data_IF_353643710987
#
_entry.id   IF_353643710987
#
_cell.length_a   1.000
_cell.length_b   1.000
_cell.length_c   1.000
_cell.angle_alpha   90.00
_cell.angle_beta   90.00
_cell.angle_gamma   90.00
#
_symmetry.space_group_name_H-M   'P 1'
#
loop_
_entity.id
_entity.type
_entity.pdbx_description
1 polymer ?
#
# COMPACT_ATOMS: atom_id res chain seq x y z
N UNK A 1 -5.49 -20.98 7.95
CA UNK A 1 -4.82 -19.94 9.24
C UNK A 1 -5.83 -18.33 8.90
N UNK A 2 -6.53 -17.33 9.90
CA UNK A 2 -7.30 -16.49 9.11
C UNK A 2 -6.11 -15.42 9.07
N UNK A 3 -6.17 -14.82 7.58
CA UNK A 3 -5.64 -13.85 7.27
C UNK A 3 -5.81 -12.50 8.23
N UNK A 4 -4.76 -11.78 8.48
CA UNK A 4 -4.80 -10.57 9.61
C UNK A 4 -5.74 -9.55 9.03
N UNK A 5 -6.60 -8.83 9.33
CA UNK A 5 -7.52 -7.94 8.55
C UNK A 5 -6.77 -6.77 8.73
N UNK A 6 -6.25 -6.23 9.44
CA UNK A 6 -5.95 -4.50 9.55
C UNK A 6 -3.95 -5.51 9.61
N UNK A 7 -3.16 -4.84 8.98
CA UNK A 7 -1.42 -4.51 8.57
C UNK A 7 -1.06 -3.32 9.31
N UNK A 8 -0.17 -3.40 9.95
CA UNK A 8 1.08 -2.66 10.60
C UNK A 8 2.17 -2.03 9.39
N UNK A 9 2.09 -0.75 9.62
CA UNK A 9 3.21 -0.01 7.98
C UNK A 9 4.72 -0.92 8.25
N UNK A 10 5.28 -1.87 9.11
CA UNK A 10 6.31 -2.93 9.34
C UNK A 10 5.42 -4.14 8.20
N UNK A 11 4.38 -4.34 8.52
CA UNK A 11 4.02 -5.56 7.93
C UNK A 11 3.82 -4.93 6.24
N UNK A 12 3.31 -4.18 6.10
CA UNK A 12 2.74 -3.45 4.34
C UNK A 12 4.36 -3.43 3.98
N UNK A 13 5.86 -2.68 4.66
CA UNK A 13 6.90 -2.94 4.37
C UNK A 13 7.45 -3.60 3.65
N UNK A 14 7.64 -5.02 4.56
CA UNK A 14 7.46 -6.01 3.91
C UNK A 14 6.96 -6.88 3.15
N UNK A 15 5.68 -6.97 2.75
CA UNK A 15 4.91 -7.30 1.89
C UNK A 15 5.48 -6.61 0.66
N UNK A 16 5.51 -5.46 0.32
CA UNK A 16 6.05 -4.55 -0.85
C UNK A 16 7.43 -5.06 -0.81
N UNK A 17 7.95 -5.47 0.17
CA UNK A 17 9.74 -5.18 0.20
C UNK A 17 10.14 -3.77 -0.11
N UNK A 18 9.51 -2.81 0.68
CA UNK A 18 9.95 -1.73 0.62
C UNK A 18 10.83 -1.15 2.06
N UNK A 19 11.24 0.19 2.35
CA UNK A 19 11.34 1.12 3.48
C UNK A 19 10.20 1.17 4.23
N UNK A 20 9.85 0.98 5.41
CA UNK A 20 8.82 2.06 6.59
C UNK A 20 8.60 3.23 6.42
N UNK A 21 9.72 4.00 5.97
CA UNK A 21 9.68 5.19 5.64
C UNK A 21 8.52 5.38 4.14
N UNK A 22 8.82 4.04 2.91
CA UNK A 22 8.19 4.27 1.72
C UNK A 22 6.65 4.24 2.16
N UNK A 23 6.51 2.78 2.67
CA UNK A 23 5.24 2.15 3.71
C UNK A 23 4.64 3.89 4.27
N UNK A 24 4.94 4.73 5.04
CA UNK A 24 4.52 5.89 5.86
C UNK A 24 4.35 6.80 4.67
N UNK A 25 4.71 7.17 3.43
CA UNK A 25 5.28 8.29 2.59
C UNK A 25 3.82 7.63 1.44
N UNK A 26 3.26 6.14 0.97
CA UNK A 26 2.16 6.02 0.61
C UNK A 26 1.09 6.15 1.15
N UNK A 27 0.61 6.18 2.89
CA UNK A 27 -0.15 6.38 3.64
C UNK A 27 -0.56 7.82 3.84
N UNK A 28 0.65 8.59 3.73
CA UNK A 28 0.73 9.81 4.02
C UNK A 28 0.43 10.74 2.26
N UNK A 29 1.03 10.35 1.04
CA UNK A 29 0.03 10.97 0.02
C UNK A 29 -1.27 10.67 -0.25
N UNK A 30 -2.02 9.43 0.53
CA UNK A 30 -3.26 8.76 0.21
C UNK A 30 -3.26 7.88 -0.49
N UNK A 31 -2.23 7.30 -1.13
CA UNK A 31 -2.27 6.57 -2.29
C UNK A 31 -2.38 5.22 -2.04
N UNK A 32 -2.19 4.46 -0.73
CA UNK A 32 -2.55 4.02 0.27
C UNK A 32 -3.75 4.03 1.38
N UNK A 33 -4.68 4.24 0.89
CA UNK A 33 -5.47 4.38 2.18
C UNK A 33 -5.30 3.16 3.91
N UNK A 34 -5.29 4.38 5.27
CA UNK A 34 -5.23 3.54 5.99
C UNK A 34 -5.67 4.31 6.85
N UNK A 35 -6.47 3.52 8.07
CA UNK A 35 -6.64 4.57 9.41
C UNK A 35 -6.15 4.32 10.55
N UNK A 36 -5.95 5.29 11.36
CA UNK A 36 -5.40 5.73 12.32
C UNK A 36 -5.94 5.00 13.68
N UNK A 37 -5.03 4.32 14.36
CA UNK A 37 -5.78 3.91 15.36
C UNK A 37 -4.98 4.01 17.11
N UNK A 38 -5.90 4.28 17.72
CA UNK A 38 -5.27 4.75 18.80
C UNK A 38 -4.50 6.01 19.26
N UNK A 39 -3.09 6.07 19.54
CA UNK A 39 -2.57 7.84 19.52
C UNK A 39 -1.78 7.35 18.21
N UNK A 40 -0.90 8.87 18.04
CA UNK A 40 -0.69 9.37 17.60
C UNK A 40 0.55 8.68 16.32
N UNK A 41 0.49 8.67 15.51
CA UNK A 41 1.53 7.52 14.45
C UNK A 41 1.10 6.06 14.25
N UNK A 42 0.10 5.75 14.75
CA UNK A 42 -0.43 4.20 15.21
C UNK A 42 -1.68 3.88 13.83
N UNK A 43 -0.49 3.86 12.25
CA UNK A 43 -1.35 3.48 11.21
C UNK A 43 -1.92 2.12 11.09
N UNK A 44 -2.92 1.46 10.39
CA UNK A 44 -3.65 0.32 9.92
C UNK A 44 -4.20 0.22 9.02
N UNK A 45 -3.32 -0.59 7.89
CA UNK A 45 -4.30 -0.81 6.55
C UNK A 45 -4.73 -1.79 6.23
N UNK A 46 -6.17 -1.84 6.04
CA UNK A 46 -6.99 -3.39 5.67
C UNK A 46 -6.20 -3.49 5.01
N UNK A 47 -6.13 -5.11 4.73
CA UNK A 47 -5.06 -6.13 4.02
C UNK A 47 -6.22 -5.86 2.47
N UNK A 48 -6.95 -5.78 2.38
CA UNK A 48 -7.91 -5.41 1.12
C UNK A 48 -7.80 -4.39 0.34
N UNK A 49 -7.56 -3.10 0.95
CA UNK A 49 -7.22 -1.62 0.68
C UNK A 49 -5.30 -1.76 0.00
N UNK A 50 -4.82 -3.15 0.73
CA UNK A 50 -3.21 -3.42 0.31
C UNK A 50 -3.16 -3.97 -1.20
N UNK A 51 -4.27 -5.19 -1.26
CA UNK A 51 -4.13 -5.40 -2.38
C UNK A 51 -4.81 -4.82 -3.30
N UNK A 52 -5.89 -3.86 -3.61
CA UNK A 52 -6.36 -2.81 -3.94
C UNK A 52 -5.18 -1.69 -4.62
N UNK A 53 -4.43 -1.22 -3.69
CA UNK A 53 -3.57 -0.62 -3.92
C UNK A 53 -2.45 -1.33 -5.15
N UNK A 54 -2.35 -2.64 -4.88
CA UNK A 54 -1.72 -3.51 -5.57
C UNK A 54 -2.17 -3.54 -6.88
N UNK A 55 -3.25 -4.13 -7.01
CA UNK A 55 -3.83 -4.06 -8.18
C UNK A 55 -3.91 -3.00 -9.45
N UNK A 56 -4.08 -1.44 -8.72
CA UNK A 56 -4.14 -0.27 -9.29
C UNK A 56 -2.62 0.05 -10.12
N UNK A 57 -1.97 -0.64 -8.96
CA UNK A 57 -0.25 -0.69 -9.39
C UNK A 57 -0.30 -1.25 -10.79
N UNK A 58 -0.65 -2.81 -10.71
CA UNK A 58 -0.36 -3.58 -12.29
C UNK A 58 -1.55 -2.71 -13.49
N UNK A 59 -2.60 -2.08 -13.16
CA UNK A 59 -3.28 -1.74 -14.22
C UNK A 59 -2.70 -0.31 -15.18
N UNK A 60 -1.96 0.92 -14.29
CA UNK A 60 -1.83 1.82 -14.48
C UNK A 60 -0.23 0.96 -15.05
N UNK A 61 0.72 0.34 -14.63
CA UNK A 61 1.73 -0.44 -15.06
C UNK A 61 1.66 -0.48 -16.72
N UNK A 62 0.61 -1.81 -17.07
CA UNK A 62 -0.01 -2.07 -17.95
C UNK A 62 -0.77 -1.64 -19.06
N UNK A 63 -1.34 -0.25 -18.35
CA UNK A 63 -1.99 1.03 -19.21
C UNK A 63 -1.24 1.96 -19.96
N UNK A 64 0.29 1.78 -19.01
CA UNK A 64 1.47 2.95 -19.64
C UNK A 64 2.83 1.74 -20.55
N UNK A 65 2.38 0.53 -20.56
CA UNK A 65 2.99 -0.19 -21.66
C UNK A 65 2.35 -0.45 -22.85
N UNK A 66 1.40 -0.33 -22.47
CA UNK A 66 0.35 -0.12 -23.80
C UNK A 66 0.21 1.12 -25.00
N UNK A 67 0.59 2.05 -24.08
CA UNK A 67 0.48 3.45 -24.58
C UNK A 67 1.92 3.76 -25.37
N UNK A 68 2.86 2.81 -24.37
CA UNK A 68 4.01 3.41 -25.52
C UNK A 68 4.58 4.97 -24.66
N UNK A 69 4.27 4.40 -23.12
CA UNK A 69 4.71 5.91 -22.17
C UNK A 69 5.85 5.41 -21.31
N UNK A 70 6.00 3.68 -21.20
CA UNK A 70 7.52 3.61 -20.61
C UNK A 70 8.94 3.84 -21.22
N UNK A 71 8.90 3.73 -22.46
CA UNK A 71 9.69 4.45 -22.77
C UNK A 71 10.45 5.78 -23.09
#
# INVERSE_FOLDING_TARGET
>A
MAQQRFLTLADVAEILNISATQARALVRSGELPAIQVGGRGQWRVETAKLEEYIARGYERTAEAVRSGALD
#
